data_IF_609091774295
#
_entry.id   IF_609091774295
#
_cell.length_a   1.000
_cell.length_b   1.000
_cell.length_c   1.000
_cell.angle_alpha   90.00
_cell.angle_beta   90.00
_cell.angle_gamma   90.00
#
_symmetry.space_group_name_H-M   'P 1'
#
loop_
_entity.id
_entity.type
_entity.pdbx_description
1 polymer ?
#
# COMPACT_ATOMS: atom_id res chain seq x y z
N UNK A 1 -6.00 14.32 17.72
CA UNK A 1 -6.46 12.92 17.48
C UNK A 1 -7.24 12.06 18.41
N UNK A 2 -8.36 11.36 18.12
CA UNK A 2 -8.99 10.85 18.62
C UNK A 2 -8.74 9.17 18.99
N UNK A 3 -8.92 9.04 20.37
CA UNK A 3 -8.69 7.81 21.05
C UNK A 3 -9.51 6.23 20.41
N UNK A 4 -8.93 5.27 19.91
CA UNK A 4 -9.55 4.21 19.51
C UNK A 4 -9.48 3.14 20.65
N UNK A 5 -10.47 2.32 20.83
CA UNK A 5 -9.61 1.05 21.74
C UNK A 5 -8.88 0.11 20.71
N UNK A 6 -8.16 -0.30 21.20
CA UNK A 6 -7.29 -1.74 20.34
C UNK A 6 -7.97 -2.82 19.54
N UNK A 7 -9.31 -3.01 20.35
CA UNK A 7 -10.27 -4.54 19.14
C UNK A 7 -10.63 -3.13 17.84
N UNK A 8 -11.08 -2.04 18.01
CA UNK A 8 -11.49 -0.91 16.57
C UNK A 8 -10.40 -1.16 16.03
N UNK A 9 -8.87 -0.76 16.00
CA UNK A 9 -8.30 -0.91 15.55
C UNK A 9 -7.63 -2.15 14.58
N UNK A 10 -8.05 -3.15 15.75
CA UNK A 10 -7.52 -4.40 14.87
C UNK A 10 -8.52 -5.02 13.78
N UNK A 11 -10.00 -4.46 14.01
CA UNK A 11 -11.07 -5.08 13.09
C UNK A 11 -10.80 -3.77 11.67
N UNK A 12 -10.36 -2.52 12.16
CA UNK A 12 -10.16 -1.73 11.09
C UNK A 12 -9.03 -2.37 10.40
N UNK A 13 -7.98 -2.72 10.97
CA UNK A 13 -6.85 -3.18 10.04
C UNK A 13 -7.11 -4.64 9.18
N UNK A 14 -7.90 -5.17 9.80
CA UNK A 14 -8.48 -6.77 9.06
C UNK A 14 -9.41 -6.23 8.22
N UNK A 15 -10.08 -5.29 8.21
CA UNK A 15 -11.01 -4.75 7.01
C UNK A 15 -10.01 -4.24 5.87
N UNK A 16 -8.76 -3.49 6.10
CA UNK A 16 -8.14 -2.65 5.23
C UNK A 16 -6.94 -3.78 4.53
N UNK A 17 -6.82 -4.81 5.44
CA UNK A 17 -6.25 -5.28 4.52
C UNK A 17 -6.97 -6.73 4.11
N UNK A 18 -7.78 -6.68 3.93
CA UNK A 18 -8.99 -7.68 3.11
C UNK A 18 -9.35 -6.87 1.82
N UNK A 19 -9.40 -5.57 1.93
CA UNK A 19 -9.89 -4.95 0.72
C UNK A 19 -8.34 -4.75 0.16
N UNK A 20 -7.29 -4.37 0.52
CA UNK A 20 -6.23 -4.33 -0.36
C UNK A 20 -5.45 -5.97 -1.05
N UNK A 21 -5.72 -6.89 -0.07
CA UNK A 21 -5.81 -8.62 -0.90
C UNK A 21 -6.98 -8.66 -2.18
N UNK A 22 -7.95 -8.21 -1.80
CA UNK A 22 -9.00 -8.18 -3.47
C UNK A 22 -8.68 -7.43 -4.40
N UNK A 23 -8.11 -6.07 -3.51
CA UNK A 23 -7.52 -5.27 -4.87
C UNK A 23 -6.03 -5.62 -5.59
N UNK A 24 -5.22 -6.62 -5.32
CA UNK A 24 -4.13 -7.30 -5.17
C UNK A 24 -4.78 -8.59 -7.06
N UNK A 25 -5.88 -9.18 -5.98
CA UNK A 25 -6.49 -10.13 -7.28
C UNK A 25 -7.18 -9.99 -8.50
N UNK A 26 -7.60 -8.83 -8.04
CA UNK A 26 -8.50 -7.71 -9.14
C UNK A 26 -7.92 -7.49 -10.10
N UNK A 27 -7.56 -6.20 -9.32
CA UNK A 27 -7.03 -5.04 -10.01
C UNK A 27 -8.10 -3.91 -9.81
N UNK A 28 -8.97 -3.82 -9.22
CA UNK A 28 -9.96 -3.19 -8.73
C UNK A 28 -9.76 -2.63 -7.09
N UNK A 29 -9.29 -1.08 -7.19
CA UNK A 29 -9.06 -0.54 -5.54
C UNK A 29 -9.90 0.20 -5.73
N UNK A 30 -11.26 0.30 -5.51
CA UNK A 30 -12.55 0.95 -5.26
C UNK A 30 -13.02 0.85 -3.70
N UNK A 31 -12.61 -0.34 -3.80
CA UNK A 31 -13.37 -1.10 -2.20
C UNK A 31 -12.36 -0.62 -1.16
N UNK A 32 -10.36 -0.58 -1.43
CA UNK A 32 -9.72 -0.09 -0.53
C UNK A 32 -9.83 1.52 -0.43
N UNK A 33 -9.80 1.96 -1.32
CA UNK A 33 -9.90 3.78 -1.56
C UNK A 33 -11.19 4.32 -0.91
N UNK A 34 -12.35 3.52 -1.47
CA UNK A 34 -13.42 3.84 0.11
C UNK A 34 -13.26 3.93 1.52
N UNK A 35 -12.08 3.20 1.64
CA UNK A 35 -11.58 2.76 3.34
C UNK A 35 -10.78 4.53 4.04
N UNK A 36 -11.07 5.45 3.19
CA UNK A 36 -10.47 6.70 3.43
C UNK A 36 -11.82 7.70 3.28
N UNK A 37 -11.35 8.88 4.71
CA UNK A 37 -12.26 9.98 4.34
C UNK A 37 -11.55 11.05 2.78
N UNK A 38 -12.87 11.34 2.59
CA UNK A 38 -13.01 12.29 1.75
C UNK A 38 -11.95 13.25 1.45
N UNK A 39 -10.94 13.93 2.64
CA UNK A 39 -10.27 14.84 3.13
C UNK A 39 -8.88 14.15 3.51
N UNK A 40 -9.23 12.86 3.12
CA UNK A 40 -7.46 11.82 3.64
C UNK A 40 -6.54 12.31 2.82
N UNK A 41 -5.32 12.29 3.30
CA UNK A 41 -4.22 12.08 3.02
C UNK A 41 -3.36 10.91 2.66
N UNK A 42 -2.84 10.57 1.86
CA UNK A 42 -1.57 9.30 1.81
C UNK A 42 -0.39 10.12 1.47
N UNK A 43 0.53 10.22 2.18
CA UNK A 43 2.28 10.23 1.92
C UNK A 43 2.93 9.11 1.47
N UNK A 44 3.24 9.31 -0.06
CA UNK A 44 3.88 8.31 -0.53
C UNK A 44 5.78 9.10 -0.69
N UNK A 45 6.41 8.72 -0.34
CA UNK A 45 7.55 9.31 -0.66
C UNK A 45 8.13 9.52 -1.33
N UNK A 46 8.37 8.36 -2.77
CA UNK A 46 9.16 8.25 -4.03
C UNK A 46 7.86 9.33 -4.56
N UNK A 47 6.90 9.45 -4.66
CA UNK A 47 6.09 9.80 -5.74
C UNK A 47 5.06 11.56 -5.12
N UNK A 48 4.38 11.24 -3.84
CA UNK A 48 4.46 12.65 -3.41
C UNK A 48 3.06 12.55 -2.02
N UNK A 49 2.49 13.21 -2.05
CA UNK A 49 1.54 13.57 -1.13
C UNK A 49 0.24 13.67 -2.13
N UNK A 50 -0.73 12.38 -1.90
CA UNK A 50 -2.12 12.51 -2.33
C UNK A 50 -3.07 13.44 -1.86
N UNK A 51 -4.15 14.27 -1.54
CA UNK A 51 -5.06 14.78 -0.73
C UNK A 51 -6.37 14.49 -1.46
N UNK A 52 -7.01 13.80 -0.56
CA UNK A 52 -8.42 13.39 -1.29
C UNK A 52 -8.31 12.35 -1.22
N UNK A 53 -9.76 11.52 -1.10
CA UNK A 53 -9.88 9.97 -1.61
C UNK A 53 -10.02 9.32 -2.87
N UNK A 54 -10.50 10.70 -4.02
CA UNK A 54 -10.40 10.69 -5.22
C UNK A 54 -8.68 10.47 -5.54
N UNK A 55 -8.21 11.68 -5.17
CA UNK A 55 -6.70 11.27 -5.99
C UNK A 55 -6.06 10.54 -5.31
N UNK A 56 -6.34 9.94 -4.32
CA UNK A 56 -5.60 8.74 -3.67
C UNK A 56 -6.05 6.94 -4.89
N UNK A 57 -7.40 7.06 -4.61
CA UNK A 57 -8.11 6.19 -5.97
C UNK A 57 -7.28 5.95 -7.44
N UNK A 58 -7.39 7.16 -7.64
CA UNK A 58 -6.59 7.57 -8.98
C UNK A 58 -4.89 6.85 -9.18
N UNK A 59 -4.69 7.68 -7.87
CA UNK A 59 -2.79 7.00 -7.95
C UNK A 59 -2.54 5.65 -7.99
N UNK A 60 -3.43 4.99 -6.88
CA UNK A 60 -3.25 3.58 -6.42
C UNK A 60 -3.66 2.69 -7.33
N UNK A 61 -4.52 3.11 -8.40
CA UNK A 61 -5.20 2.34 -9.44
C UNK A 61 -4.08 2.35 -10.57
N UNK A 62 -3.32 3.85 -10.71
CA UNK A 62 -2.30 3.80 -11.44
C UNK A 62 -1.17 2.69 -11.61
N UNK A 63 -0.42 3.46 -10.10
CA UNK A 63 0.86 3.12 -9.48
C UNK A 63 0.90 0.99 -9.37
N UNK A 64 -0.30 0.62 -9.42
CA UNK A 64 -0.53 -1.10 -9.43
C UNK A 64 -1.06 -1.63 -10.26
N UNK A 65 -1.12 -1.13 -11.47
CA UNK A 65 -1.45 -1.42 -12.62
C UNK A 65 -0.57 -2.19 -13.53
N UNK A 66 0.72 -1.86 -13.31
CA UNK A 66 1.91 -2.33 -13.97
C UNK A 66 2.17 -3.73 -13.15
N UNK A 67 1.96 -3.85 -11.99
CA UNK A 67 2.12 -5.30 -11.05
C UNK A 67 0.83 -6.16 -10.90
N UNK A 68 0.28 -6.66 -11.44
CA UNK A 68 -0.92 -7.77 -11.32
C UNK A 68 -0.37 -9.00 -10.71
N UNK A 69 -1.15 -8.95 -9.21
CA UNK A 69 -0.16 -10.18 -8.26
C UNK A 69 0.68 -9.81 -7.60
N UNK A 70 0.97 -8.20 -7.58
CA UNK A 70 1.81 -8.25 -6.34
C UNK A 70 1.08 -8.22 -5.22
N UNK A 71 1.58 -8.62 -3.87
CA UNK A 71 1.12 -9.16 -2.22
C UNK A 71 1.47 -8.17 -1.39
N UNK A 72 0.61 -8.09 -0.14
CA UNK A 72 1.68 -7.21 0.57
C UNK A 72 1.35 -8.46 2.17
N UNK A 73 1.92 -9.37 2.53
CA UNK A 73 1.95 -9.98 3.37
C UNK A 73 2.97 -9.28 4.22
N UNK A 74 2.26 -9.18 5.63
CA UNK A 74 2.57 -8.21 7.03
C UNK A 74 3.26 -9.13 7.79
N UNK A 75 4.81 -8.16 8.16
CA UNK A 75 5.26 -8.89 8.85
C UNK A 75 5.66 -9.34 10.70
N UNK A 76 4.92 -7.58 10.85
CA UNK A 76 4.53 -7.37 12.47
C UNK A 76 3.60 -6.01 12.26
N UNK A 77 2.80 -5.73 13.51
CA UNK A 77 2.17 -4.18 13.53
C UNK A 77 2.12 -4.44 15.23
N UNK A 78 1.93 -2.27 15.29
CA UNK A 78 2.01 -1.90 16.30
C UNK A 78 0.68 -0.76 16.49
N UNK A 79 0.09 -0.93 17.52
CA UNK A 79 -1.50 -0.13 17.49
C UNK A 79 -1.08 0.87 18.77
N UNK A 80 -1.08 2.07 18.53
CA UNK A 80 -1.34 3.04 19.32
C UNK A 80 -2.68 3.89 19.74
N UNK A 81 -3.01 2.99 20.37
CA UNK A 81 -4.73 3.27 20.76
C UNK A 81 -5.03 4.93 20.84
N UNK A 82 -4.04 5.59 22.24
CA UNK A 82 -4.30 7.14 22.29
C UNK A 82 -4.29 8.26 20.68
N UNK A 83 -3.52 7.67 19.76
CA UNK A 83 -3.46 8.58 18.40
C UNK A 83 -4.34 7.94 17.34
N UNK A 84 -5.01 6.90 17.68
CA UNK A 84 -5.81 6.07 16.90
C UNK A 84 -4.80 5.65 15.66
N UNK A 85 -3.55 5.05 15.93
CA UNK A 85 -2.76 5.02 14.58
C UNK A 85 -2.02 3.23 14.79
N UNK A 86 -1.87 2.80 13.52
CA UNK A 86 -1.82 1.36 13.39
C UNK A 86 -0.37 2.06 12.26
N UNK A 87 0.70 1.10 12.85
CA UNK A 87 1.93 0.93 12.42
C UNK A 87 2.38 -0.66 11.81
N UNK A 88 2.70 -0.93 10.75
CA UNK A 88 2.88 -2.03 10.58
C UNK A 88 4.28 -2.18 9.43
N UNK A 89 4.86 -3.10 9.06
CA UNK A 89 5.77 -3.58 8.07
C UNK A 89 5.21 -4.72 6.95
N UNK A 90 5.11 -4.38 5.74
CA UNK A 90 4.70 -5.43 5.13
C UNK A 90 5.99 -5.64 4.15
N UNK A 91 6.19 -6.62 2.88
CA UNK A 91 6.27 -6.68 1.63
C UNK A 91 6.11 -6.63 0.83
N UNK A 92 6.46 -5.78 -0.16
CA UNK A 92 6.08 -5.44 -1.82
C UNK A 92 6.51 -6.45 -2.41
N UNK A 93 6.18 -7.65 -2.56
CA UNK A 93 6.07 -9.10 -3.00
C UNK A 93 5.64 -9.62 -4.15
N UNK A 94 6.85 -9.74 -5.33
CA UNK A 94 6.24 -10.37 -6.58
C UNK A 94 6.50 -11.48 -6.36
N UNK A 95 5.98 -12.12 -7.12
CA UNK A 95 5.95 -13.61 -7.32
C UNK A 95 6.91 -13.85 -7.85
N UNK A 96 8.22 -14.96 -8.12
CA UNK A 96 8.80 -15.22 -8.90
C UNK A 96 7.88 -15.67 -10.49
N UNK A 97 8.55 -15.06 -11.77
CA UNK A 97 7.73 -15.28 -12.86
C UNK A 97 8.03 -16.10 -13.59
N UNK A 98 9.02 -17.28 -13.57
CA UNK A 98 9.12 -18.83 -13.97
C UNK A 98 8.97 -19.90 -13.00
N UNK A 99 9.51 -19.55 -11.96
CA UNK A 99 8.90 -20.60 -10.94
C UNK A 99 8.11 -20.73 -9.87
N UNK A 100 6.50 -20.26 -9.70
CA UNK A 100 5.83 -19.90 -8.66
C UNK A 100 6.36 -20.54 -6.88
N UNK A 101 7.18 -21.98 -6.97
CA UNK A 101 7.57 -22.40 -5.95
C UNK A 101 9.12 -21.52 -5.68
N UNK A 102 9.17 -21.01 -6.14
CA UNK A 102 10.88 -20.46 -6.00
C UNK A 102 10.75 -18.63 -5.30
N UNK A 103 11.77 -18.73 -4.69
CA UNK A 103 11.62 -17.49 -3.77
C UNK A 103 11.29 -16.11 -4.14
N UNK A 104 10.44 -15.56 -3.96
CA UNK A 104 10.05 -13.86 -4.04
C UNK A 104 10.76 -12.87 -4.23
N UNK A 105 10.56 -12.29 -5.53
CA UNK A 105 10.92 -10.83 -4.98
C UNK A 105 10.47 -9.86 -4.14
N UNK A 106 10.79 -9.11 -3.10
CA UNK A 106 10.33 -8.68 -2.45
C UNK A 106 11.08 -7.42 -1.67
N UNK A 107 10.35 -6.62 -1.32
CA UNK A 107 11.19 -5.32 -0.55
C UNK A 107 10.33 -4.73 0.78
N UNK A 108 10.76 -4.46 1.80
CA UNK A 108 10.03 -3.57 3.14
C UNK A 108 9.44 -2.62 2.78
N UNK A 109 8.33 -2.49 3.51
CA UNK A 109 7.77 -1.12 3.60
C UNK A 109 6.85 -1.10 4.57
N UNK A 110 6.97 -0.02 5.16
CA UNK A 110 6.16 0.78 6.85
C UNK A 110 5.37 1.70 6.58
N UNK A 111 4.15 1.18 7.01
CA UNK A 111 2.88 1.75 6.83
C UNK A 111 2.49 2.25 8.03
N UNK A 112 2.08 3.50 7.96
CA UNK A 112 1.12 4.36 9.46
C UNK A 112 0.03 4.30 8.78
N UNK A 113 -1.25 4.15 9.32
CA UNK A 113 -2.43 4.58 9.34
C UNK A 113 -2.64 5.09 10.57
N UNK A 114 -3.61 6.52 10.05
CA UNK A 114 -4.33 7.18 11.31
C UNK A 114 -6.10 6.57 10.89
N UNK A 115 -6.50 6.43 11.79
CA UNK A 115 -7.74 5.74 11.38
C UNK A 115 -8.94 6.89 12.57
N UNK A 116 -9.64 7.22 11.73
CA UNK A 116 -10.93 8.43 11.69
C UNK A 116 -11.70 7.78 12.75
N UNK A 117 -12.65 6.36 12.73
CA UNK A 117 -13.53 5.90 13.23
C UNK A 117 -14.55 5.46 12.13
N UNK A 118 -15.59 4.34 12.38
CA UNK A 118 -16.52 4.26 11.38
C UNK A 118 -16.12 3.84 10.19
N UNK A 119 -14.90 2.81 10.30
CA UNK A 119 -14.23 2.07 8.96
C UNK A 119 -13.17 2.84 8.14
N UNK A 120 -13.22 4.11 8.71
CA UNK A 120 -12.60 4.96 7.57
C UNK A 120 -11.01 5.69 8.34
N UNK A 121 -9.91 5.49 7.08
CA UNK A 121 -8.54 6.37 7.66
C UNK A 121 -8.43 7.84 6.92
N UNK A 122 -7.75 8.18 7.81
CA UNK A 122 -8.18 9.88 7.42
C UNK A 122 -6.49 9.98 6.81
N UNK A 123 -5.79 9.10 7.42
CA UNK A 123 -3.88 9.12 6.69
C UNK A 123 -3.59 8.06 6.17
N UNK A 124 -2.65 7.62 5.61
CA UNK A 124 -1.77 6.70 4.91
C UNK A 124 -0.54 7.48 4.87
N UNK A 125 0.68 6.51 4.98
CA UNK A 125 2.37 7.30 4.87
C UNK A 125 2.96 5.61 4.64
N UNK A 126 3.69 6.02 3.73
CA UNK A 126 4.47 4.84 3.61
C UNK A 126 6.06 5.30 3.73
N UNK A 127 6.76 4.64 4.02
CA UNK A 127 8.21 4.46 4.29
C UNK A 127 8.78 3.21 3.94
N UNK A 128 9.81 3.47 2.44
CA UNK A 128 10.94 2.93 2.41
C UNK A 128 11.88 3.28 1.65
N UNK A 129 12.61 2.75 0.84
CA UNK A 129 13.68 3.02 -0.23
C UNK A 129 13.39 2.68 -1.27
N UNK A 130 13.09 3.95 -2.22
CA UNK A 130 12.70 3.93 -3.43
C UNK A 130 13.51 3.57 -4.67
N UNK A 131 15.02 3.99 -4.23
CA UNK A 131 16.36 3.93 -4.76
C UNK A 131 17.05 2.51 -4.95
N UNK A 132 16.97 2.23 -3.83
CA UNK A 132 17.75 0.86 -3.33
C UNK A 132 16.74 -0.42 -3.74
N UNK A 133 15.74 0.03 -2.73
CA UNK A 133 15.08 -1.20 -2.16
C UNK A 133 14.18 -1.67 -3.51
N UNK A 134 13.12 -1.08 -3.94
CA UNK A 134 12.31 -0.60 -4.90
C UNK A 134 12.60 -1.34 -5.87
N UNK A 135 13.75 -0.09 -6.53
CA UNK A 135 14.15 -0.48 -7.81
C UNK A 135 14.93 -1.61 -7.74
N UNK A 136 15.91 -1.93 -7.21
CA UNK A 136 16.70 -2.96 -6.97
C UNK A 136 15.65 -4.36 -7.48
N UNK A 137 14.50 -4.63 -6.51
CA UNK A 137 13.59 -5.46 -6.82
C UNK A 137 12.94 -5.81 -8.08
N UNK A 138 12.36 -4.74 -8.50
CA UNK A 138 11.60 -4.30 -9.44
C UNK A 138 12.64 -5.14 -10.68
N UNK A 139 13.86 -4.75 -10.93
CA UNK A 139 14.65 -4.99 -11.94
C UNK A 139 15.48 -6.24 -11.58
N UNK A 140 15.14 -7.06 -10.53
CA UNK A 140 16.12 -8.37 -10.66
C UNK A 140 14.59 -9.02 -10.92
N UNK A 141 13.23 -8.70 -10.82
CA UNK A 141 12.37 -9.21 -11.20
C UNK A 141 11.94 -9.52 -12.52
N UNK A 142 12.32 -7.89 -13.33
CA UNK A 142 12.43 -8.26 -14.50
C UNK A 142 13.49 -8.68 -15.32
N UNK A 143 14.35 -8.95 -14.84
CA UNK A 143 15.73 -9.87 -15.14
C UNK A 143 15.50 -11.45 -15.19
N UNK A 144 14.39 -11.91 -14.21
CA UNK A 144 13.98 -13.10 -14.10
C UNK A 144 12.68 -13.48 -14.91
N UNK A 145 12.55 -12.51 -15.90
CA UNK A 145 11.59 -12.79 -16.53
C UNK A 145 9.89 -12.46 -16.26
N UNK A 146 9.74 -11.17 -15.22
CA UNK A 146 8.88 -10.63 -15.16
C UNK A 146 8.58 -9.45 -15.87
N UNK A 147 7.30 -9.47 -16.04
CA UNK A 147 6.51 -8.49 -17.51
C UNK A 147 5.75 -7.40 -16.33
N UNK A 148 6.08 -6.11 -16.70
CA UNK A 148 5.16 -5.18 -16.58
C UNK A 148 3.57 -5.14 -17.20
N UNK A 149 2.32 -5.08 -16.71
CA UNK A 149 1.39 -5.37 -17.85
C UNK A 149 0.52 -4.10 -18.07
N UNK A 150 1.28 -3.07 -18.05
CA UNK A 150 1.06 -1.67 -18.19
C UNK A 150 2.16 -0.49 -18.25
N UNK A 151 2.09 0.52 -19.14
CA UNK A 151 3.29 1.20 -18.39
C UNK A 151 3.59 2.29 -17.60
N UNK A 152 4.88 2.24 -16.52
CA UNK A 152 4.61 2.99 -15.37
C UNK A 152 4.66 4.61 -15.97
N UNK A 153 3.57 4.62 -15.84
CA UNK A 153 2.96 6.49 -15.62
C UNK A 153 2.05 6.73 -14.46
N UNK A 154 3.16 6.90 -13.69
CA UNK A 154 2.64 7.75 -11.92
C UNK A 154 3.47 9.12 -12.41
N UNK A 155 2.44 10.12 -12.23
CA UNK A 155 2.97 11.60 -12.29
C UNK A 155 3.83 11.73 -10.71
N UNK A 156 4.78 12.33 -11.14
CA UNK A 156 5.78 12.53 -9.82
C UNK A 156 5.28 13.88 -9.63
N UNK A 157 4.57 14.34 -10.05
CA UNK A 157 4.14 16.33 -10.18
C UNK A 157 3.84 16.93 -8.58
N UNK A 158 3.88 15.52 -7.98
CA UNK A 158 3.13 15.97 -6.27
C UNK A 158 4.81 16.05 -5.19
N UNK A 159 6.21 16.73 -5.91
CA UNK A 159 6.97 16.43 -4.70
C UNK A 159 7.09 18.26 -4.51
N UNK A 160 6.43 18.32 -3.91
CA UNK A 160 6.21 19.45 -3.12
C UNK A 160 6.12 19.62 -1.70
#
# INVERSE_FOLDING_TARGET
MMRHSRAELEDALRIYNAARDHACKTGDWNVWADLFTENAEYIEHAYGTFKGRENIREWITKVMAPFPGMTFPQDWVVFDEDNGAILFQCQNRLPHPADPSGPPFQFPNWTRLIYAGNGKFISEEDVYNPARDAHHTVSAWIAAGGKLAASFQVDMAHRE
#
